data_IF_068708809046
#
_entry.id   IF_068708809046
#
_cell.length_a   1.000
_cell.length_b   1.000
_cell.length_c   1.000
_cell.angle_alpha   90.00
_cell.angle_beta   90.00
_cell.angle_gamma   90.00
#
_symmetry.space_group_name_H-M   'P 1'
#
loop_
_entity.id
_entity.type
_entity.pdbx_description
1 polymer ?
#
# COMPACT_ATOMS: atom_id res chain seq x y z
N UNK A 1 -9.95 1.86 -27.69
CA UNK A 1 -9.75 2.92 -28.11
C UNK A 1 -9.81 4.26 -26.46
N UNK A 2 -8.42 3.93 -26.13
CA UNK A 2 -8.57 4.72 -24.76
C UNK A 2 -8.02 5.83 -24.79
N UNK A 3 -8.95 7.15 -24.77
CA UNK A 3 -8.60 8.54 -25.01
C UNK A 3 -7.36 8.59 -23.67
N UNK A 4 -6.14 8.55 -23.80
CA UNK A 4 -5.10 8.91 -22.83
C UNK A 4 -5.29 10.59 -22.70
N UNK A 5 -6.53 10.69 -21.70
CA UNK A 5 -6.43 12.22 -21.18
C UNK A 5 -5.15 12.95 -20.73
N UNK A 6 -4.31 14.01 -21.79
CA UNK A 6 -3.09 14.56 -20.79
C UNK A 6 -3.85 16.22 -19.96
N UNK A 7 -3.41 16.11 -19.34
CA UNK A 7 -3.49 17.74 -18.30
C UNK A 7 -2.71 18.47 -19.57
N UNK A 8 -4.19 19.47 -19.68
CA UNK A 8 -3.64 20.88 -20.89
C UNK A 8 -2.50 21.49 -20.75
N UNK A 9 -2.24 21.45 -19.30
CA UNK A 9 -1.25 22.71 -18.57
C UNK A 9 -0.08 21.50 -17.72
N UNK A 10 1.01 21.94 -18.25
CA UNK A 10 2.40 21.52 -17.37
C UNK A 10 2.77 22.39 -16.25
N UNK A 11 1.90 23.06 -15.82
CA UNK A 11 2.54 24.39 -14.50
C UNK A 11 2.13 24.03 -13.56
N UNK A 12 1.59 22.91 -13.27
CA UNK A 12 1.27 22.05 -12.20
C UNK A 12 2.16 20.93 -11.66
N UNK A 13 2.62 20.24 -12.61
CA UNK A 13 2.84 18.92 -12.60
C UNK A 13 4.02 18.87 -12.06
N UNK A 14 3.94 17.53 -10.71
CA UNK A 14 5.12 17.42 -10.06
C UNK A 14 6.30 16.38 -10.89
N UNK A 15 7.08 17.34 -11.03
CA UNK A 15 8.00 16.62 -12.07
C UNK A 15 9.08 15.89 -11.03
N UNK A 16 9.30 14.78 -10.79
CA UNK A 16 10.36 14.04 -9.83
C UNK A 16 12.02 14.67 -10.47
N UNK A 17 12.02 15.10 -9.23
CA UNK A 17 13.50 16.17 -8.71
C UNK A 17 14.65 14.94 -8.91
N UNK A 18 15.89 15.10 -8.80
CA UNK A 18 16.68 14.33 -9.10
C UNK A 18 17.39 14.65 -7.75
N UNK A 19 17.36 13.45 -6.99
CA UNK A 19 17.85 12.97 -6.05
C UNK A 19 19.16 13.13 -6.25
N UNK A 20 20.11 13.63 -4.98
CA UNK A 20 21.51 13.53 -5.11
C UNK A 20 21.64 12.10 -5.05
N UNK A 21 22.81 11.70 -5.96
CA UNK A 21 23.01 10.38 -6.36
C UNK A 21 23.68 9.20 -4.74
N UNK A 22 22.61 9.02 -4.29
CA UNK A 22 23.23 8.03 -3.37
C UNK A 22 23.65 6.94 -3.96
N UNK A 23 25.21 6.71 -3.86
CA UNK A 23 25.91 5.28 -4.68
C UNK A 23 24.39 4.02 -4.12
N UNK A 24 24.58 3.83 -5.18
CA UNK A 24 23.79 2.56 -5.49
C UNK A 24 24.07 1.18 -4.33
N UNK A 25 23.61 1.46 -3.19
CA UNK A 25 23.70 0.40 -2.09
C UNK A 25 22.49 -0.97 -2.58
N UNK A 26 22.95 -1.45 -3.57
CA UNK A 26 22.06 -2.55 -4.28
C UNK A 26 20.71 -2.44 -4.86
N UNK A 27 20.45 -3.26 -5.73
CA UNK A 27 19.42 -3.24 -6.59
C UNK A 27 18.35 -4.19 -5.48
N UNK A 28 18.18 -4.66 -4.38
CA UNK A 28 17.90 -5.53 -3.86
C UNK A 28 17.44 -5.06 -2.46
N UNK A 29 16.10 -5.24 -1.82
CA UNK A 29 15.64 -4.16 -0.40
C UNK A 29 16.68 -4.84 0.73
N UNK A 30 17.98 -3.64 0.64
CA UNK A 30 18.77 -4.62 1.93
C UNK A 30 18.26 -4.24 3.42
N UNK A 31 17.03 -4.01 3.57
CA UNK A 31 16.56 -3.64 4.75
C UNK A 31 16.85 -5.16 5.93
N UNK A 32 17.17 -4.43 7.32
CA UNK A 32 16.82 -5.91 8.09
C UNK A 32 15.46 -5.86 8.84
N UNK A 33 15.20 -7.27 8.27
CA UNK A 33 13.93 -7.36 9.27
C UNK A 33 14.28 -7.41 10.30
N UNK A 34 13.49 -6.57 11.12
CA UNK A 34 13.48 -6.20 12.27
C UNK A 34 12.87 -7.49 13.33
N UNK A 35 13.75 -8.26 14.35
CA UNK A 35 13.41 -9.61 14.65
C UNK A 35 11.93 -9.36 15.45
N UNK A 36 11.04 -9.59 15.58
CA UNK A 36 10.15 -9.61 16.84
C UNK A 36 10.43 -10.64 17.40
N UNK A 37 9.57 -10.22 18.71
CA UNK A 37 9.62 -11.38 19.62
C UNK A 37 8.64 -12.40 19.33
N UNK A 38 8.98 -14.11 19.41
CA UNK A 38 7.89 -14.44 18.71
C UNK A 38 7.33 -15.69 19.63
N UNK A 39 6.09 -16.06 19.27
CA UNK A 39 5.79 -17.03 20.09
C UNK A 39 6.43 -18.71 19.85
N UNK A 40 6.50 -18.59 18.29
CA UNK A 40 7.02 -19.82 18.04
C UNK A 40 8.72 -19.48 17.52
N UNK A 41 9.94 -19.38 18.32
CA UNK A 41 11.20 -19.39 17.24
C UNK A 41 11.21 -18.49 16.59
N UNK A 42 12.60 -19.03 15.99
CA UNK A 42 13.51 -18.10 15.30
C UNK A 42 13.33 -18.35 13.44
N UNK A 43 12.24 -18.43 13.11
CA UNK A 43 11.39 -18.72 11.91
C UNK A 43 11.11 -17.45 11.28
N UNK A 44 12.11 -17.26 9.62
CA UNK A 44 11.33 -16.24 8.93
C UNK A 44 9.94 -16.64 8.08
N UNK A 45 9.24 -15.55 8.11
CA UNK A 45 7.35 -16.17 7.61
C UNK A 45 7.56 -15.12 6.66
N UNK A 46 7.44 -14.93 5.46
CA UNK A 46 6.94 -14.18 4.90
C UNK A 46 5.64 -14.56 3.95
N UNK A 47 4.63 -13.43 3.62
CA UNK A 47 2.97 -13.56 3.18
C UNK A 47 3.28 -12.33 2.00
N UNK A 48 3.26 -13.26 0.62
CA UNK A 48 2.92 -12.56 -0.63
C UNK A 48 1.56 -12.30 -1.12
N UNK A 49 1.08 -11.32 -1.39
CA UNK A 49 -0.16 -10.95 -1.39
C UNK A 49 -0.21 -10.57 -3.11
N UNK A 50 -0.93 -11.32 -3.72
CA UNK A 50 -1.09 -11.21 -5.37
C UNK A 50 -2.50 -9.77 -5.48
N UNK A 51 -2.06 -9.35 -6.94
CA UNK A 51 -2.80 -8.56 -7.32
C UNK A 51 -4.33 -8.91 -8.32
N UNK A 52 -5.13 -7.76 -8.51
CA UNK A 52 -6.30 -8.59 -8.18
C UNK A 52 -7.92 -7.52 -8.52
N UNK A 53 -7.27 -6.28 -8.39
CA UNK A 53 -8.60 -5.60 -8.17
C UNK A 53 -8.87 -6.06 -6.71
N UNK A 54 -10.43 -5.39 -6.34
CA UNK A 54 -11.13 -5.30 -5.24
C UNK A 54 -11.41 -6.93 -5.19
N UNK A 55 -11.59 -7.98 -5.46
CA UNK A 55 -11.22 -9.30 -5.51
C UNK A 55 -10.30 -9.83 -4.90
N UNK A 56 -8.63 -9.15 -5.47
CA UNK A 56 -7.75 -9.99 -4.08
C UNK A 56 -7.73 -8.99 -2.94
N UNK A 57 -7.84 -8.15 -3.33
CA UNK A 57 -8.22 -6.90 -1.45
C UNK A 57 -9.33 -7.84 -0.35
N UNK A 58 -10.25 -8.26 -1.13
CA UNK A 58 -11.27 -9.42 -0.25
C UNK A 58 -10.31 -10.77 -0.09
N UNK A 59 -9.84 -11.07 -1.13
CA UNK A 59 -9.45 -12.58 -0.92
C UNK A 59 -8.02 -12.50 0.43
N UNK A 60 -7.30 -11.75 0.25
CA UNK A 60 -5.81 -11.73 1.01
C UNK A 60 -6.56 -11.31 2.35
N UNK A 61 -7.55 -10.41 2.57
CA UNK A 61 -7.97 -10.04 3.91
C UNK A 61 -8.53 -11.38 4.52
N UNK A 62 -9.14 -11.53 4.00
CA UNK A 62 -9.95 -13.05 4.24
C UNK A 62 -9.13 -13.88 4.59
N UNK A 63 -7.92 -14.15 3.57
CA UNK A 63 -6.74 -15.61 3.85
C UNK A 63 -6.10 -14.88 5.59
N UNK A 64 -5.76 -13.25 5.16
CA UNK A 64 -5.01 -13.16 6.72
C UNK A 64 -5.75 -13.46 7.77
N UNK A 65 -7.05 -12.93 8.31
CA UNK A 65 -7.93 -13.56 9.30
C UNK A 65 -7.98 -14.86 9.00
N UNK A 66 -8.02 -15.51 8.09
CA UNK A 66 -8.43 -16.96 8.38
C UNK A 66 -6.83 -17.54 9.07
N UNK A 67 -5.36 -16.86 8.65
CA UNK A 67 -3.63 -17.30 9.15
C UNK A 67 -4.11 -16.67 10.88
N UNK A 68 -4.92 -15.97 11.45
CA UNK A 68 -4.94 -15.68 12.91
C UNK A 68 -5.56 -17.21 13.65
N UNK A 69 -6.52 -17.94 13.00
CA UNK A 69 -7.39 -19.30 13.21
C UNK A 69 -6.78 -20.43 13.06
N UNK A 70 -5.53 -20.50 13.00
CA UNK A 70 -4.37 -21.46 12.78
C UNK A 70 -4.84 -22.52 13.23
N UNK A 71 -4.77 -24.10 12.77
CA UNK A 71 -5.26 -25.10 14.16
C UNK A 71 -3.62 -25.56 14.01
N UNK A 72 -3.73 -25.56 15.43
CA UNK A 72 -2.07 -25.93 15.80
C UNK A 72 -1.79 -27.38 16.58
N UNK A 73 -1.13 -27.97 16.95
CA UNK A 73 -0.59 -29.35 17.50
C UNK A 73 -1.69 -28.88 18.90
N UNK A 74 -2.64 -30.34 19.46
CA UNK A 74 -3.02 -30.37 20.18
C UNK A 74 -4.91 -29.71 20.68
N UNK A 75 -4.94 -28.58 19.54
CA UNK A 75 -5.95 -27.99 19.07
C UNK A 75 -5.93 -26.80 19.83
N UNK A 76 -4.71 -26.19 20.37
CA UNK A 76 -4.56 -24.63 20.33
C UNK A 76 -4.64 -24.05 18.58
N UNK A 77 -5.31 -23.00 19.00
CA UNK A 77 -5.24 -21.54 17.21
C UNK A 77 -3.82 -21.31 18.05
N UNK A 78 -3.27 -21.30 16.61
CA UNK A 78 -2.16 -20.19 16.30
C UNK A 78 -2.28 -19.05 15.46
N UNK A 79 -2.27 -17.99 15.98
CA UNK A 79 -1.78 -17.04 15.00
C UNK A 79 -0.52 -16.65 14.07
N UNK A 80 -0.64 -17.46 13.10
CA UNK A 80 0.36 -17.84 11.80
C UNK A 80 0.29 -16.06 11.46
N UNK A 81 -0.72 -14.85 11.74
CA UNK A 81 -0.66 -13.53 11.08
C UNK A 81 0.30 -13.09 11.70
N UNK A 82 0.47 -12.94 13.17
CA UNK A 82 1.46 -12.75 14.26
C UNK A 82 2.53 -12.79 14.32
N UNK A 83 3.25 -14.53 13.67
CA UNK A 83 4.19 -14.70 12.80
C UNK A 83 5.04 -13.90 11.70
N UNK A 84 4.27 -13.72 10.82
CA UNK A 84 4.61 -13.37 9.50
C UNK A 84 6.01 -11.89 9.67
N UNK A 85 6.93 -11.85 9.31
CA UNK A 85 8.44 -10.40 9.41
C UNK A 85 7.53 -9.72 8.18
N UNK A 86 6.98 -10.29 7.19
CA UNK A 86 7.41 -9.36 6.27
C UNK A 86 5.84 -9.40 5.28
N UNK A 87 5.25 -8.76 4.63
CA UNK A 87 4.06 -8.72 4.13
C UNK A 87 4.66 -7.69 2.39
N UNK A 88 4.92 -8.77 1.10
CA UNK A 88 5.22 -8.35 -0.25
C UNK A 88 3.66 -7.99 -0.79
N UNK A 89 3.30 -7.18 -1.31
CA UNK A 89 1.78 -6.62 -2.39
C UNK A 89 1.88 -6.16 -2.93
N UNK A 90 1.16 -6.16 -3.81
CA UNK A 90 0.68 -5.67 -5.54
C UNK A 90 -0.46 -5.58 -5.13
N UNK A 91 -1.27 -3.82 -6.11
CA UNK A 91 -2.58 -3.85 -6.33
C UNK A 91 -3.43 -3.50 -5.41
N UNK A 92 -4.37 -4.55 -5.79
CA UNK A 92 -5.51 -5.21 -4.62
C UNK A 92 -4.98 -5.63 -3.35
N UNK A 93 -4.31 -6.16 -3.82
CA UNK A 93 -3.59 -7.35 -2.51
C UNK A 93 -3.01 -5.67 -1.28
N UNK A 94 -2.67 -5.29 -2.01
CA UNK A 94 -1.31 -4.20 -0.54
C UNK A 94 -2.57 -3.21 0.02
N UNK A 95 -3.74 -3.78 -0.45
CA UNK A 95 -4.84 -2.80 0.83
C UNK A 95 -5.10 -3.35 1.45
N UNK A 96 -5.55 -5.06 1.68
CA UNK A 96 -4.75 -5.61 2.78
C UNK A 96 -3.88 -5.61 3.83
N UNK A 97 -2.64 -5.23 2.58
CA UNK A 97 -1.48 -5.49 3.43
C UNK A 97 -1.47 -4.08 4.06
N UNK A 98 -1.41 -2.94 3.48
CA UNK A 98 -1.42 -1.49 4.30
C UNK A 98 -2.29 -1.42 5.13
N UNK A 99 -3.54 -2.26 5.11
CA UNK A 99 -4.37 -1.82 6.13
C UNK A 99 -3.57 -2.76 7.69
N UNK A 100 -3.48 -4.02 7.58
CA UNK A 100 -3.26 -4.43 8.52
C UNK A 100 -1.83 -3.86 9.40
N UNK A 101 -0.66 -3.31 8.46
CA UNK A 101 0.83 -2.88 8.60
C UNK A 101 0.06 -1.55 9.65
N UNK A 102 -1.09 -0.65 9.23
CA UNK A 102 -1.29 0.58 9.29
C UNK A 102 -2.35 0.47 10.54
N UNK A 103 -2.98 -0.51 11.14
CA UNK A 103 -3.69 -1.12 12.10
C UNK A 103 -3.22 -1.55 13.44
N UNK A 104 -4.30 -1.69 14.31
CA UNK A 104 -3.81 -2.06 15.56
C UNK A 104 -5.01 -2.95 16.28
N UNK A 105 -4.15 -3.76 16.72
CA UNK A 105 -5.29 -5.06 17.48
C UNK A 105 -6.17 -4.54 18.31
N UNK A 106 -7.42 -5.19 18.61
CA UNK A 106 -8.38 -4.81 19.47
C UNK A 106 -8.21 -4.78 20.78
N UNK A 107 -7.93 -3.74 21.44
CA UNK A 107 -7.46 -3.70 23.27
C UNK A 107 -5.86 -3.73 22.91
N UNK A 108 -5.22 -2.69 22.07
CA UNK A 108 -3.84 -2.61 22.54
C UNK A 108 -4.60 -0.79 23.44
N UNK A 109 -3.16 -0.68 24.03
CA UNK A 109 -3.69 0.59 25.13
C UNK A 109 -2.95 1.69 23.91
N UNK A 110 -3.40 3.00 24.48
CA UNK A 110 -2.70 4.30 23.71
C UNK A 110 -2.70 4.09 22.20
N UNK A 111 -3.47 3.82 21.66
CA UNK A 111 -3.81 3.76 20.00
C UNK A 111 -3.74 4.92 19.80
N UNK A 112 -3.12 5.61 18.66
CA UNK A 112 -3.44 7.00 18.63
C UNK A 112 -4.48 7.81 17.86
N UNK A 113 -5.56 8.77 18.05
CA UNK A 113 -6.42 9.33 17.81
C UNK A 113 -6.44 9.02 15.89
N UNK A 114 -7.65 8.54 15.49
CA UNK A 114 -7.77 8.28 13.84
C UNK A 114 -7.06 7.09 13.32
N UNK A 115 -6.30 6.36 14.50
CA UNK A 115 -5.95 4.99 14.16
C UNK A 115 -6.97 4.16 13.63
N UNK A 116 -6.74 3.13 12.63
CA UNK A 116 -8.19 1.84 12.86
C UNK A 116 -7.34 0.33 13.25
N UNK A 117 -8.66 0.01 13.58
CA UNK A 117 -8.08 -1.55 14.39
C UNK A 117 -8.64 -2.09 13.13
N UNK A 118 -7.60 -3.58 13.92
CA UNK A 118 -7.94 -4.60 12.88
C UNK A 118 -8.76 -5.66 13.26
N UNK A 119 -10.27 -5.52 12.46
CA UNK A 119 -10.99 -5.66 13.12
C UNK A 119 -11.78 -6.76 12.12
N UNK A 120 -12.51 -8.06 12.04
CA UNK A 120 -12.76 -9.39 10.74
C UNK A 120 -14.05 -8.25 10.16
N UNK A 121 -14.89 -7.13 10.89
CA UNK A 121 -16.11 -6.82 10.66
C UNK A 121 -15.84 -5.62 9.57
N UNK A 122 -14.66 -4.54 9.88
CA UNK A 122 -14.54 -3.32 9.26
C UNK A 122 -13.61 -3.72 8.65
N UNK A 123 -12.55 -4.83 8.19
CA UNK A 123 -11.90 -5.20 7.30
C UNK A 123 -12.63 -5.75 6.44
N UNK A 124 -13.35 -6.71 6.71
CA UNK A 124 -14.29 -7.42 5.46
C UNK A 124 -14.96 -6.85 4.79
N UNK A 125 -15.89 -5.48 5.40
CA UNK A 125 -16.44 -4.36 5.03
C UNK A 125 -15.98 -3.75 4.11
N UNK A 126 -14.94 -3.16 4.40
CA UNK A 126 -13.84 -1.64 3.47
C UNK A 126 -13.18 -2.81 2.73
N UNK A 127 -12.90 -4.15 2.34
CA UNK A 127 -12.59 -4.90 1.04
C UNK A 127 -13.16 -5.36 0.56
N UNK A 128 -14.72 -4.99 1.00
CA UNK A 128 -16.28 -5.82 -0.30
C UNK A 128 -16.42 -4.58 -0.94
N UNK A 129 -16.07 -3.49 -0.45
CA UNK A 129 -16.65 -2.27 -1.08
C UNK A 129 -15.78 -2.09 -2.50
N UNK A 130 -16.67 -1.63 -3.42
CA UNK A 130 -16.59 -1.21 -4.69
C UNK A 130 -15.70 -0.04 -5.39
N UNK A 131 -14.60 -0.13 -4.46
CA UNK A 131 -13.84 1.44 -4.47
C UNK A 131 -13.41 1.38 -6.42
N UNK A 132 -13.65 0.55 -6.63
CA UNK A 132 -13.59 0.54 -8.34
C UNK A 132 -14.54 1.34 -9.37
N UNK A 133 -16.00 0.51 -8.84
CA UNK A 133 -16.72 1.09 -9.39
C UNK A 133 -17.11 2.79 -9.04
N UNK A 134 -16.92 3.32 -7.68
CA UNK A 134 -16.83 4.72 -7.29
C UNK A 134 -15.89 5.05 -7.72
N UNK A 135 -14.54 4.86 -8.12
CA UNK A 135 -13.40 5.66 -8.60
C UNK A 135 -14.10 6.11 -10.31
N UNK A 136 -15.02 5.08 -11.16
CA UNK A 136 -14.79 5.04 -12.24
C UNK A 136 -16.33 6.28 -12.63
N UNK A 137 -17.28 5.77 -11.54
CA UNK A 137 -17.95 6.57 -11.27
C UNK A 137 -17.83 8.15 -10.81
N UNK A 138 -16.53 8.24 -10.41
CA UNK A 138 -16.17 10.11 -9.93
C UNK A 138 -15.29 10.38 -11.18
N UNK A 139 -15.12 9.89 -11.78
CA UNK A 139 -14.40 9.75 -13.36
C UNK A 139 -14.93 10.96 -14.02
N UNK A 140 -16.23 10.36 -14.29
CA UNK A 140 -17.18 10.91 -14.96
C UNK A 140 -18.33 12.44 -14.19
N UNK A 141 -17.57 12.73 -13.24
CA UNK A 141 -18.36 13.83 -12.03
C UNK A 141 -17.56 15.15 -13.05
N UNK A 142 -18.72 16.32 -12.81
CA UNK A 142 -18.27 17.37 -14.11
C UNK A 142 -17.07 18.32 -13.07
N UNK A 143 -17.29 18.18 -12.10
CA UNK A 143 -16.36 19.10 -11.15
C UNK A 143 -15.06 18.88 -10.93
N UNK A 144 -14.94 17.26 -10.90
CA UNK A 144 -13.26 16.75 -10.70
C UNK A 144 -13.00 16.79 -12.29
N UNK A 145 -13.72 16.31 -13.56
CA UNK A 145 -13.22 17.28 -14.79
C UNK A 145 -12.88 17.98 -14.82
N UNK A 146 -13.54 19.27 -14.38
CA UNK A 146 -12.55 20.45 -14.83
C UNK A 146 -11.38 20.56 -13.67
N UNK A 147 -11.76 19.61 -12.24
CA UNK A 147 -10.13 20.21 -11.73
C UNK A 147 -8.49 19.44 -12.50
N UNK A 148 -9.25 18.24 -13.49
CA UNK A 148 -8.57 17.46 -13.92
C UNK A 148 -7.93 18.30 -15.35
N UNK A 149 -8.64 18.74 -16.06
CA UNK A 149 -8.07 19.74 -17.07
C UNK A 149 -7.59 21.11 -16.73
N UNK A 150 -7.30 21.63 -15.17
CA UNK A 150 -6.98 22.99 -15.63
C UNK A 150 -5.91 23.00 -14.21
N UNK A 151 -5.47 21.55 -13.24
CA UNK A 151 -4.64 21.26 -12.21
C UNK A 151 -3.93 20.09 -13.16
N UNK A 152 -2.32 19.19 -12.28
CA UNK A 152 -2.05 18.39 -12.54
C UNK A 152 -2.00 17.53 -11.52
N UNK A 153 -3.57 17.31 -11.41
CA UNK A 153 -4.17 16.85 -10.58
C UNK A 153 -4.00 15.41 -11.32
N UNK A 154 -3.44 14.30 -10.55
CA UNK A 154 -3.41 13.06 -11.69
C UNK A 154 -4.42 12.08 -10.69
N UNK A 155 -4.32 10.84 -12.45
CA UNK A 155 -5.84 9.77 -11.96
C UNK A 155 -5.85 8.98 -10.15
N UNK A 156 -4.45 9.25 -9.99
CA UNK A 156 -3.46 8.38 -9.05
C UNK A 156 -4.00 9.54 -7.74
N UNK A 157 -3.72 10.33 -7.61
CA UNK A 157 -4.07 11.32 -6.30
C UNK A 157 -5.39 11.50 -5.89
N UNK A 158 -6.40 11.14 -6.93
CA UNK A 158 -7.81 11.45 -6.41
C UNK A 158 -8.20 9.98 -5.52
N UNK A 159 -7.50 8.89 -6.68
CA UNK A 159 -7.43 7.68 -5.91
C UNK A 159 -6.97 7.36 -4.15
N UNK A 160 -5.24 8.06 -4.27
CA UNK A 160 -4.98 8.58 -3.45
C UNK A 160 -5.48 8.89 -1.76
N UNK A 161 -6.39 10.11 -2.13
CA UNK A 161 -7.08 11.16 -1.42
C UNK A 161 -8.67 9.53 -0.99
N UNK A 162 -8.71 9.00 -2.36
CA UNK A 162 -10.31 8.12 -1.84
C UNK A 162 -9.71 7.28 -0.84
N UNK A 163 -8.45 6.91 -0.71
CA UNK A 163 -8.08 5.73 0.43
C UNK A 163 -7.85 6.32 1.51
N UNK A 164 -7.23 7.45 1.42
CA UNK A 164 -6.79 8.51 3.27
C UNK A 164 -8.18 8.48 3.38
N UNK A 165 -9.17 9.05 3.27
CA UNK A 165 -10.55 9.48 3.50
C UNK A 165 -11.28 8.32 3.89
N UNK A 166 -11.06 7.29 3.05
CA UNK A 166 -12.59 6.33 3.40
C UNK A 166 -11.91 4.88 4.07
N UNK A 167 -10.88 4.80 3.76
CA UNK A 167 -9.79 3.41 3.84
C UNK A 167 -9.04 3.42 5.09
N UNK A 168 -8.28 4.30 5.30
CA UNK A 168 -7.08 4.62 6.38
C UNK A 168 -7.76 5.59 7.51
N UNK A 169 -8.21 6.67 7.34
CA UNK A 169 -8.85 7.85 7.96
C UNK A 169 -10.02 6.96 9.24
N UNK A 170 -9.81 7.00 9.84
CA UNK A 170 -11.37 6.88 11.16
C UNK A 170 -12.12 7.87 11.65
N UNK A 171 -11.82 9.10 11.37
CA UNK A 171 -12.20 10.51 11.88
C UNK A 171 -12.77 11.16 10.93
N UNK A 172 -12.48 11.52 10.13
CA UNK A 172 -12.41 12.61 9.26
C UNK A 172 -11.41 13.83 9.44
N UNK A 173 -10.57 13.23 10.14
CA UNK A 173 -10.05 14.07 10.84
C UNK A 173 -9.06 15.03 9.89
N UNK A 174 -9.18 14.64 8.68
CA UNK A 174 -7.97 14.83 7.96
C UNK A 174 -6.19 14.67 7.86
N UNK A 175 -6.24 13.88 8.71
CA UNK A 175 -5.02 13.09 8.95
C UNK A 175 -4.37 12.05 8.24
N UNK A 176 -3.40 12.69 7.23
CA UNK A 176 -2.98 11.39 5.87
C UNK A 176 -1.84 10.55 6.58
N UNK A 177 -2.52 9.35 7.10
CA UNK A 177 -1.32 8.42 7.28
C UNK A 177 -0.02 8.45 6.00
N UNK A 178 1.40 8.09 6.70
CA UNK A 178 2.00 8.01 5.67
C UNK A 178 2.60 6.78 6.39
N UNK A 179 3.83 6.85 5.12
CA UNK A 179 4.41 5.22 5.38
C UNK A 179 5.64 4.72 6.59
N UNK A 180 6.22 6.41 7.26
CA UNK A 180 6.48 6.44 8.41
C UNK A 180 5.89 6.53 9.71
N UNK A 181 4.34 6.39 9.74
CA UNK A 181 3.03 6.45 10.44
C UNK A 181 2.92 4.65 10.35
N UNK A 182 3.07 4.27 9.50
CA UNK A 182 2.90 2.29 10.34
C UNK A 182 3.14 2.10 11.53
N UNK A 183 2.25 1.46 11.79
CA UNK A 183 2.45 0.42 13.22
C UNK A 183 3.41 -0.17 13.40
N UNK A 184 4.29 0.23 14.28
CA UNK A 184 5.90 -0.72 14.57
C UNK A 184 5.88 -1.94 14.86
N UNK A 185 4.64 -2.56 15.66
CA UNK A 185 4.52 -3.61 15.87
C UNK A 185 4.00 -4.69 15.26
N UNK A 186 3.53 -4.24 13.78
CA UNK A 186 2.94 -4.67 12.14
C UNK A 186 4.21 -5.37 11.49
N UNK A 187 4.02 -6.25 11.14
CA UNK A 187 5.21 -6.71 9.92
C UNK A 187 5.96 -5.91 9.11
N UNK A 188 6.97 -6.07 8.40
CA UNK A 188 8.04 -5.13 7.61
C UNK A 188 6.46 -5.03 6.18
N UNK A 189 6.64 -3.98 5.59
CA UNK A 189 5.82 -3.60 4.37
C UNK A 189 6.50 -3.60 3.40
N UNK A 190 6.34 -4.13 2.02
CA UNK A 190 7.08 -4.19 0.82
C UNK A 190 5.84 -4.29 -0.46
N UNK A 191 5.78 -2.83 -0.81
CA UNK A 191 4.66 -2.49 -1.97
C UNK A 191 5.59 -2.60 -2.87
N UNK A 192 4.92 -4.00 -4.15
CA UNK A 192 6.25 -3.69 -5.53
C UNK A 192 5.05 -3.21 -6.59
N UNK A 193 5.58 -2.70 -7.36
CA UNK A 193 5.22 -1.58 -8.94
C UNK A 193 5.89 -1.85 -9.65
N UNK A 194 5.34 -1.84 -11.25
CA UNK A 194 6.36 -1.97 -11.87
C UNK A 194 5.82 -0.73 -13.09
N UNK A 195 7.05 -0.54 -14.00
CA UNK A 195 7.20 0.61 -14.48
C UNK A 195 6.35 0.41 -16.18
N UNK A 196 5.55 1.08 -15.96
CA UNK A 196 4.20 1.43 -17.37
C UNK A 196 4.85 2.25 -18.14
N UNK A 197 5.69 3.07 -18.02
CA UNK A 197 6.09 4.45 -18.98
C UNK A 197 7.01 4.23 -19.98
N UNK A 198 6.91 4.52 -21.00
CA UNK A 198 8.02 4.77 -22.31
C UNK A 198 9.39 5.25 -21.70
N UNK A 199 10.42 3.93 -22.20
CA UNK A 199 11.84 4.68 -21.91
C UNK A 199 12.07 5.86 -22.25
N UNK A 200 12.18 7.07 -21.50
CA UNK A 200 13.41 8.10 -21.48
C UNK A 200 14.18 7.37 -22.27
N UNK A 201 15.07 8.55 -23.28
CA UNK A 201 16.30 8.48 -23.78
C UNK A 201 17.07 7.83 -23.14
N UNK A 202 18.01 7.02 -24.15
CA UNK A 202 19.08 6.77 -23.83
C UNK A 202 20.27 6.91 -23.25
N UNK A 203 20.53 8.48 -23.49
CA UNK A 203 21.16 9.38 -22.72
C UNK A 203 21.20 9.54 -21.20
N UNK A 204 20.31 9.32 -20.79
CA UNK A 204 20.58 9.08 -19.37
C UNK A 204 20.10 8.16 -18.23
N UNK A 205 21.23 7.53 -18.14
CA UNK A 205 21.35 5.90 -17.10
C UNK A 205 20.47 6.05 -16.43
N UNK A 206 20.28 6.67 -15.28
CA UNK A 206 19.56 7.14 -14.03
C UNK A 206 17.97 7.35 -14.42
N UNK A 207 17.54 7.76 -15.63
CA UNK A 207 16.50 7.44 -16.24
C UNK A 207 16.13 6.19 -17.16
N UNK A 208 17.35 5.68 -17.57
CA UNK A 208 16.78 4.24 -18.75
C UNK A 208 16.20 3.12 -17.22
N UNK A 209 15.39 3.41 -16.96
CA UNK A 209 14.18 2.50 -16.44
C UNK A 209 14.07 2.19 -17.84
N UNK A 210 13.73 0.41 -18.07
CA UNK A 210 13.18 0.42 -19.16
C UNK A 210 11.76 -0.41 -18.53
N UNK A 211 11.09 -0.02 -19.60
CA UNK A 211 8.99 -0.90 -19.58
C UNK A 211 9.05 -2.53 -18.78
N UNK A 212 8.83 -2.60 -17.40
CA UNK A 212 8.36 -3.89 -17.03
C UNK A 212 9.67 -3.69 -16.16
N UNK A 213 10.18 -2.73 -15.79
CA UNK A 213 11.63 -2.95 -14.67
C UNK A 213 10.48 -2.95 -13.23
N UNK A 214 10.70 -3.54 -11.86
CA UNK A 214 9.57 -4.00 -10.87
C UNK A 214 10.70 -2.94 -10.11
N UNK A 215 10.00 -1.87 -9.54
CA UNK A 215 10.54 -1.15 -8.02
C UNK A 215 9.80 -1.50 -7.16
N UNK A 216 10.45 -1.18 -5.63
CA UNK A 216 9.71 -1.59 -4.49
C UNK A 216 9.78 -0.35 -3.50
N UNK A 217 8.76 0.19 -2.95
CA UNK A 217 8.52 0.78 -1.97
C UNK A 217 8.72 -0.08 -0.63
N UNK A 218 9.33 0.24 0.37
CA UNK A 218 10.15 0.44 2.04
C UNK A 218 10.24 1.11 2.67
N UNK A 219 9.91 1.39 3.78
CA UNK A 219 9.72 2.41 4.79
C UNK A 219 10.82 3.51 4.76
N UNK A 220 12.11 2.53 4.20
CA UNK A 220 13.81 2.97 3.93
C UNK A 220 13.85 4.09 2.87
N UNK A 221 12.96 3.96 1.61
CA UNK A 221 12.68 4.99 0.79
C UNK A 221 12.34 6.02 1.37
N UNK A 222 11.32 6.16 2.30
CA UNK A 222 10.55 7.59 2.72
C UNK A 222 11.47 7.88 3.94
N UNK A 223 12.53 7.56 4.28
CA UNK A 223 12.90 8.06 5.78
C UNK A 223 13.82 9.11 5.30
N UNK A 224 14.26 9.52 4.54
CA UNK A 224 15.59 10.51 4.23
C UNK A 224 14.67 11.89 4.66
#
# INVERSE_FOLDING_TARGET
MLLQGCALTTHFAYTNTTLARTENKAPQASFEIKRRTRQYGDVLVLLALSGGGSRAAYFSARTMLALERVPGPQGATLNVLNEVDLISAVSGGSLAAAYYAASFDAGTPGIPPGRRKWDERTVTDLMSRNYIARWIGNWFWPLNIAKFWLTAFDRTDIMAQTFADNFFDSTRTGVDLRIRDLNPARPNLVLNATIGSRSYREDDPARAKLFGTVFTFTHEDFAA
#
